data_IF_224269771131
#
_entry.id   IF_224269771131
#
_cell.length_a   1.000
_cell.length_b   1.000
_cell.length_c   1.000
_cell.angle_alpha   90.00
_cell.angle_beta   90.00
_cell.angle_gamma   90.00
#
_symmetry.space_group_name_H-M   'P 1'
#
loop_
_entity.id
_entity.type
_entity.pdbx_description
1 polymer ?
#
# COMPACT_ATOMS: atom_id res chain seq x y z
N UNK A 1 6.23 -17.49 -1.67
CA UNK A 1 5.50 -16.36 -1.63
C UNK A 1 4.67 -16.19 -0.46
N UNK A 2 3.77 -17.37 0.68
CA UNK A 2 3.02 -17.22 1.36
C UNK A 2 3.57 -16.60 2.61
N UNK A 3 4.85 -16.46 2.81
CA UNK A 3 5.30 -16.08 4.59
C UNK A 3 5.56 -14.42 3.80
N UNK A 4 5.42 -13.79 2.80
CA UNK A 4 5.62 -12.04 2.77
C UNK A 4 4.31 -11.65 2.69
N UNK A 5 3.29 -12.91 2.22
CA UNK A 5 1.84 -12.59 1.92
C UNK A 5 1.42 -12.69 3.60
N UNK A 6 1.83 -13.46 4.36
CA UNK A 6 1.58 -13.61 5.84
C UNK A 6 2.21 -12.18 6.33
N UNK A 7 3.33 -11.70 6.12
CA UNK A 7 4.04 -10.59 6.49
C UNK A 7 3.91 -9.06 6.49
N UNK A 8 2.92 -9.17 5.10
CA UNK A 8 2.21 -8.28 4.80
C UNK A 8 0.57 -8.20 5.69
N UNK A 9 0.05 -9.04 5.94
CA UNK A 9 -1.14 -9.27 6.53
C UNK A 9 -0.73 -8.84 7.93
N UNK A 10 0.35 -9.41 8.45
CA UNK A 10 0.39 -8.94 9.99
C UNK A 10 1.25 -7.21 10.00
N UNK A 11 1.27 -6.87 9.14
CA UNK A 11 2.26 -5.55 9.14
C UNK A 11 0.49 -4.68 8.70
N UNK A 12 -0.58 -5.34 7.98
CA UNK A 12 -1.71 -4.01 7.92
C UNK A 12 -2.66 -4.49 9.27
N UNK A 13 -2.26 -5.60 10.05
CA UNK A 13 -3.39 -5.36 11.38
C UNK A 13 -2.44 -4.35 12.45
N UNK A 14 -1.02 -4.57 12.12
CA UNK A 14 0.06 -3.41 13.38
C UNK A 14 -0.41 -2.11 12.24
N UNK A 15 -0.63 -1.76 11.52
CA UNK A 15 -1.12 -0.43 11.03
C UNK A 15 -2.29 0.08 11.58
N UNK A 16 -3.40 -0.62 11.95
CA UNK A 16 -4.56 -0.31 12.41
C UNK A 16 -4.74 0.16 13.79
N UNK A 17 -3.58 -0.14 14.39
CA UNK A 17 -3.48 0.29 15.56
C UNK A 17 -2.89 1.77 15.93
N UNK A 18 -2.55 1.86 14.64
CA UNK A 18 -2.19 3.92 14.85
C UNK A 18 -3.26 4.30 14.60
N UNK A 19 -3.62 5.79 15.66
CA UNK A 19 -4.78 6.51 15.72
C UNK A 19 -5.48 7.25 14.31
N UNK A 20 -4.44 7.80 13.36
CA UNK A 20 -5.29 7.83 12.05
C UNK A 20 -5.56 7.41 11.00
N UNK A 21 -5.27 6.01 11.16
CA UNK A 21 -5.48 5.08 10.32
C UNK A 21 -6.76 3.99 10.86
N UNK A 22 -7.57 4.31 9.45
CA UNK A 22 -9.13 3.18 9.62
C UNK A 22 -8.91 2.44 9.37
N UNK A 23 -8.42 2.09 8.35
CA UNK A 23 -7.97 0.75 8.26
C UNK A 23 -6.85 -0.20 6.89
N UNK A 24 -6.62 -1.12 6.85
CA UNK A 24 -5.04 -0.94 6.46
C UNK A 24 -5.24 -2.75 5.87
N UNK A 25 -5.12 -3.66 4.90
CA UNK A 25 -5.60 -4.09 3.97
C UNK A 25 -4.72 -4.37 2.80
N UNK A 26 -4.52 -6.03 1.99
CA UNK A 26 -3.89 -6.49 0.92
C UNK A 26 -4.84 -6.40 -0.47
N UNK A 27 -4.42 -5.98 -1.24
CA UNK A 27 -4.77 -5.54 -2.42
C UNK A 27 -3.57 -6.28 -3.45
N UNK A 28 -4.80 -6.72 -4.86
CA UNK A 28 -3.63 -6.92 -6.21
C UNK A 28 -4.10 -5.86 -6.97
N UNK A 29 -3.28 -5.43 -7.68
CA UNK A 29 -3.26 -5.04 -9.30
C UNK A 29 -3.27 -5.84 -10.03
N UNK A 30 -3.02 -6.17 -11.68
CA UNK A 30 -3.03 -6.92 -12.38
C UNK A 30 -1.89 -7.26 -12.26
N UNK A 31 -0.66 -6.56 -12.01
CA UNK A 31 0.63 -6.89 -12.34
C UNK A 31 1.34 -7.57 -10.54
N UNK A 32 0.84 -6.60 -9.53
CA UNK A 32 1.67 -6.65 -8.48
C UNK A 32 0.38 -6.83 -7.23
N UNK A 33 1.22 -7.10 -5.90
CA UNK A 33 0.59 -7.28 -4.77
C UNK A 33 0.82 -5.50 -4.39
N UNK A 34 -0.63 -5.14 -3.29
CA UNK A 34 -0.31 -3.84 -3.44
C UNK A 34 -0.86 -3.95 -1.19
N UNK A 35 -0.32 -3.10 -0.61
CA UNK A 35 -0.64 -2.78 0.63
C UNK A 35 -1.78 -1.53 0.62
N UNK A 36 -3.19 -1.79 1.15
CA UNK A 36 -4.17 -0.10 0.64
C UNK A 36 -3.66 -0.10 2.76
N UNK A 37 -3.71 1.93 2.43
CA UNK A 37 -3.87 2.32 3.72
C UNK A 37 -4.65 3.03 3.96
N UNK A 38 -5.99 2.90 4.13
CA UNK A 38 -6.78 4.22 4.65
C UNK A 38 -6.65 4.97 6.15
N UNK A 39 -6.59 6.35 5.80
CA UNK A 39 -6.54 7.21 6.10
C UNK A 39 -7.88 7.90 6.86
N UNK A 40 -7.90 8.73 8.00
CA UNK A 40 -9.28 9.47 8.34
C UNK A 40 -8.94 10.85 7.47
N UNK A 41 -9.94 11.01 7.07
CA UNK A 41 -10.33 12.18 6.54
C UNK A 41 -9.90 13.56 6.64
N UNK A 42 -9.00 14.27 6.11
CA UNK A 42 -8.13 15.46 7.49
C UNK A 42 -7.13 15.63 8.00
N UNK A 43 -6.98 14.25 8.02
CA UNK A 43 -5.52 13.20 8.78
C UNK A 43 -4.23 13.46 7.55
N UNK A 44 -3.20 13.29 7.54
CA UNK A 44 -1.77 12.97 7.49
C UNK A 44 -1.64 11.49 7.65
N UNK A 45 -1.03 10.83 6.70
CA UNK A 45 -0.48 9.44 6.52
C UNK A 45 1.11 9.64 7.71
N UNK A 46 1.27 9.48 8.80
CA UNK A 46 2.37 9.44 9.92
C UNK A 46 3.45 9.42 8.95
N UNK A 47 4.85 10.02 9.04
CA UNK A 47 6.19 9.74 8.67
C UNK A 47 6.69 8.48 9.27
N UNK A 48 6.45 8.11 10.45
CA UNK A 48 6.88 6.70 11.07
C UNK A 48 6.14 5.68 10.01
N UNK A 49 4.97 5.70 9.71
CA UNK A 49 4.21 4.50 8.88
C UNK A 49 4.82 4.27 7.74
N UNK A 50 4.87 5.59 7.01
CA UNK A 50 5.62 5.95 5.63
C UNK A 50 6.75 4.96 6.02
N UNK A 51 8.01 6.00 6.76
CA UNK A 51 9.58 4.90 6.96
C UNK A 51 9.67 3.51 6.91
N UNK A 52 8.33 3.12 7.99
CA UNK A 52 8.14 2.14 7.98
C UNK A 52 7.78 0.85 6.99
N UNK A 53 7.16 1.51 6.20
CA UNK A 53 6.34 1.00 5.02
C UNK A 53 7.90 1.05 3.77
N UNK A 54 8.55 1.76 4.05
CA UNK A 54 9.59 2.04 3.04
C UNK A 54 11.06 1.15 3.26
N UNK A 55 11.18 1.02 4.53
CA UNK A 55 11.97 -0.15 4.99
C UNK A 55 11.11 -1.60 4.84
N UNK A 56 10.48 -1.51 4.30
CA UNK A 56 9.57 -3.19 3.82
C UNK A 56 9.74 -3.43 2.75
N UNK A 57 9.90 -2.55 1.83
CA UNK A 57 10.07 -2.64 0.27
C UNK A 57 8.40 -2.23 -0.19
N UNK A 58 7.58 -2.00 0.52
CA UNK A 58 6.49 -1.27 0.11
C UNK A 58 6.53 0.17 0.05
N UNK A 59 6.47 0.62 -1.49
CA UNK A 59 6.84 1.82 -2.27
C UNK A 59 5.21 2.72 -2.82
N UNK A 60 5.23 3.85 -2.13
CA UNK A 60 3.83 4.83 -2.93
C UNK A 60 3.71 4.60 -4.04
N UNK A 61 2.31 3.69 -5.16
CA UNK A 61 2.12 3.40 -6.00
C UNK A 61 2.28 4.42 -6.87
N UNK A 62 2.35 5.75 -6.66
CA UNK A 62 2.89 7.06 -7.97
C UNK A 62 3.92 6.68 -7.83
N UNK A 63 5.00 6.81 -6.67
CA UNK A 63 6.14 6.77 -7.30
C UNK A 63 6.66 5.19 -8.11
N UNK A 64 6.13 4.08 -8.32
CA UNK A 64 6.22 2.72 -8.81
C UNK A 64 5.86 2.72 -10.29
N UNK A 65 4.81 3.25 -10.40
CA UNK A 65 3.67 3.65 -11.84
C UNK A 65 3.94 5.14 -12.52
N UNK A 66 3.91 6.31 -11.52
CA UNK A 66 4.19 7.46 -11.95
C UNK A 66 5.40 7.61 -13.01
N UNK A 67 5.58 8.69 -13.94
CA UNK A 67 6.65 9.43 -15.00
C UNK A 67 6.60 11.12 -13.68
N UNK A 68 7.88 10.58 -12.72
CA UNK A 68 8.59 11.84 -12.08
C UNK A 68 7.72 12.03 -10.79
N UNK A 69 8.76 11.69 -9.72
CA UNK A 69 8.65 12.49 -8.64
C UNK A 69 7.32 12.61 -7.56
N UNK A 70 6.60 11.91 -7.61
CA UNK A 70 5.48 11.28 -6.66
C UNK A 70 6.21 10.62 -5.48
N UNK A 71 6.66 11.09 -4.51
CA UNK A 71 6.63 10.39 -2.92
C UNK A 71 5.06 10.74 -2.02
N UNK A 72 3.94 10.80 -3.51
CA UNK A 72 2.63 10.73 -2.82
C UNK A 72 2.09 8.91 -3.48
N UNK A 73 1.58 8.29 -2.79
CA UNK A 73 1.09 7.05 -3.02
C UNK A 73 -0.03 7.58 -3.77
N UNK A 74 -0.84 6.72 -4.50
CA UNK A 74 -1.85 7.08 -5.40
C UNK A 74 -3.01 7.38 -4.26
N UNK A 75 -3.34 8.33 -4.47
CA UNK A 75 -4.52 9.07 -2.75
C UNK A 75 -5.85 9.30 -3.63
N UNK A 76 -6.92 8.64 -3.44
CA UNK A 76 -8.09 8.71 -3.34
C UNK A 76 -9.23 8.76 -1.94
N UNK A 77 -10.36 10.11 -2.28
CA UNK A 77 -11.30 9.96 -1.37
C UNK A 77 -11.85 8.95 -1.59
N UNK A 78 -12.23 7.70 -0.24
CA UNK A 78 -13.16 6.44 0.12
C UNK A 78 -14.13 6.91 1.40
N UNK A 79 -15.72 7.50 1.03
CA UNK A 79 -16.43 8.16 2.31
C UNK A 79 -15.55 8.73 3.47
N UNK A 80 -15.29 9.11 4.30
CA UNK A 80 -14.75 9.69 5.47
C UNK A 80 -12.66 9.18 5.93
N UNK A 81 -12.65 8.81 4.36
CA UNK A 81 -10.80 7.71 4.65
C UNK A 81 -9.96 8.49 3.60
N UNK A 82 -9.13 9.12 3.26
CA UNK A 82 -8.01 9.54 2.15
C UNK A 82 -7.40 7.92 2.15
N UNK A 83 -7.84 7.41 0.78
CA UNK A 83 -6.83 5.87 0.73
C UNK A 83 -5.71 6.09 -0.07
N UNK A 84 -4.34 5.41 0.69
CA UNK A 84 -3.15 5.41 0.35
C UNK A 84 -2.72 4.28 -0.60
N UNK A 85 -2.61 3.83 -1.35
CA UNK A 85 -1.77 2.54 -2.35
C UNK A 85 -0.51 2.40 -1.81
N UNK A 86 0.22 1.38 -1.34
CA UNK A 86 1.65 0.48 -2.05
C UNK A 86 2.08 -0.35 -2.76
N UNK A 87 2.74 -0.61 -3.57
CA UNK A 87 3.28 -1.26 -4.23
C UNK A 87 4.50 -2.45 -3.62
N UNK A 88 4.49 -3.86 -3.43
CA UNK A 88 5.53 -4.47 -2.93
C UNK A 88 6.12 -4.65 -3.81
N UNK A 89 7.42 -3.98 -4.04
CA UNK A 89 8.25 -3.92 -4.62
C UNK A 89 9.63 -5.00 -4.98
N UNK A 90 8.94 -5.86 -4.13
CA UNK A 90 9.76 -7.11 -3.91
C UNK A 90 9.54 -8.45 -4.38
N UNK A 91 7.74 -8.20 -4.91
CA UNK A 91 7.39 -9.40 -5.31
C UNK A 91 6.58 -9.25 -6.49
N UNK A 92 7.14 -7.53 -7.30
CA UNK A 92 6.95 -6.95 -8.67
C UNK A 92 6.32 -7.83 -9.59
N UNK A 93 5.59 -7.81 -10.55
CA UNK A 93 5.48 -8.66 -11.80
C UNK A 93 5.35 -10.35 -11.74
N UNK A 94 5.52 -10.76 -10.07
CA UNK A 94 4.97 -12.20 -9.77
C UNK A 94 3.59 -12.43 -9.67
N UNK A 95 2.80 -11.05 -9.91
CA UNK A 95 1.29 -11.22 -9.73
C UNK A 95 1.05 -11.32 -10.89
N UNK A 96 1.26 -11.17 -12.26
CA UNK A 96 1.18 -11.46 -13.79
C UNK A 96 0.31 -12.33 -13.90
N UNK A 97 -1.45 -11.91 -13.92
CA UNK A 97 -2.00 -12.77 -14.15
C UNK A 97 -2.47 -12.76 -15.88
N UNK A 98 -2.12 -13.73 -16.44
CA UNK A 98 -2.18 -13.84 -17.80
C UNK A 98 -3.74 -14.01 -17.99
N UNK A 99 -4.73 -13.18 -18.90
CA UNK A 99 -5.77 -13.11 -19.80
C UNK A 99 -5.36 -13.83 -20.82
N UNK A 100 -6.23 -15.33 -21.05
CA UNK A 100 -5.55 -16.34 -21.97
C UNK A 100 -7.26 -15.50 -22.63
N UNK A 101 -6.88 -15.32 -24.00
CA UNK A 101 -8.21 -14.76 -25.05
C UNK A 101 -9.15 -16.27 -25.36
#
# INVERSE_FOLDING_TARGET
MTDRQAALRALAGELTDSEPITDAFLAKSFTDQLLVVDVRAGAELPAAVRDRLADRDLLPADSVYGADDARQSAVGDVGDATRHHFVDVRTRGSHRSYVVE
#
